data_IF_930690058642
#
_entry.id   IF_930690058642
#
_cell.length_a   1.000
_cell.length_b   1.000
_cell.length_c   1.000
_cell.angle_alpha   90.00
_cell.angle_beta   90.00
_cell.angle_gamma   90.00
#
_symmetry.space_group_name_H-M   'P 1'
#
loop_
_entity.id
_entity.type
_entity.pdbx_description
1 polymer ?
#
# COMPACT_ATOMS: atom_id res chain seq x y z
N UNK A 1 -13.76 19.32 8.43
CA UNK A 1 -12.29 18.77 7.91
C UNK A 1 -12.89 18.36 6.69
N UNK A 2 -11.39 18.11 5.47
CA UNK A 2 -11.48 17.84 4.26
C UNK A 2 -11.72 16.00 3.97
N UNK A 3 -11.57 15.71 4.72
CA UNK A 3 -12.00 13.84 4.56
C UNK A 3 -13.05 13.23 5.08
N UNK A 4 -14.13 12.96 4.80
CA UNK A 4 -15.08 11.94 5.16
C UNK A 4 -15.34 11.44 6.13
N UNK A 5 -16.27 11.65 6.87
CA UNK A 5 -16.07 10.63 8.26
C UNK A 5 -15.91 8.69 7.80
N UNK A 6 -16.48 8.74 6.34
CA UNK A 6 -16.57 7.68 5.91
C UNK A 6 -15.39 7.00 5.77
N UNK A 7 -14.57 7.75 5.09
CA UNK A 7 -12.92 7.15 4.81
C UNK A 7 -12.23 7.23 6.64
N UNK A 8 -12.46 8.12 7.47
CA UNK A 8 -11.95 8.12 8.57
C UNK A 8 -12.02 6.81 9.22
N UNK A 9 -13.37 6.27 9.04
CA UNK A 9 -13.61 4.83 9.72
C UNK A 9 -13.09 3.71 9.01
N UNK A 10 -12.70 3.79 7.74
CA UNK A 10 -12.14 2.42 6.36
C UNK A 10 -10.56 3.19 7.05
N UNK A 11 -9.83 4.12 7.59
CA UNK A 11 -8.85 3.98 7.89
C UNK A 11 -8.35 3.58 9.23
N UNK A 12 -9.01 4.08 10.31
CA UNK A 12 -9.48 3.51 11.26
C UNK A 12 -9.40 1.06 11.08
N UNK A 13 -10.56 0.91 10.36
CA UNK A 13 -10.65 -0.40 10.23
C UNK A 13 -8.89 -0.87 9.59
N UNK A 14 -8.52 -0.08 8.75
CA UNK A 14 -7.00 -0.62 8.21
C UNK A 14 -6.03 -0.90 8.89
N UNK A 15 -5.90 0.01 10.11
CA UNK A 15 -5.05 0.00 11.04
C UNK A 15 -5.00 -0.66 12.05
N UNK A 16 -6.28 -1.19 12.64
CA UNK A 16 -6.67 -2.60 13.15
C UNK A 16 -5.65 -3.76 12.41
N UNK A 17 -5.98 -4.03 11.42
CA UNK A 17 -5.65 -5.11 10.69
C UNK A 17 -4.66 -4.92 9.76
N UNK A 18 -3.91 -3.83 10.02
CA UNK A 18 -2.44 -3.63 9.76
C UNK A 18 -1.88 -3.45 11.11
N UNK A 19 -2.41 -3.71 12.14
CA UNK A 19 -1.70 -3.42 13.18
C UNK A 19 -0.64 -2.24 13.55
N UNK A 20 -1.50 -0.85 13.73
CA UNK A 20 -1.24 0.29 14.13
C UNK A 20 -0.50 0.31 13.18
N UNK A 21 -0.62 1.04 11.28
CA UNK A 21 -0.24 1.28 10.82
C UNK A 21 -0.51 2.86 10.42
N UNK A 22 -1.49 3.69 10.64
CA UNK A 22 -2.18 5.01 10.60
C UNK A 22 -2.42 5.80 12.02
N UNK A 23 -1.40 5.50 12.62
CA UNK A 23 -1.77 6.07 14.19
C UNK A 23 -1.02 7.71 14.39
N UNK A 24 -0.54 8.24 13.47
CA UNK A 24 -0.58 9.83 13.12
C UNK A 24 -1.92 10.71 12.50
N UNK A 25 -2.52 10.19 11.82
CA UNK A 25 -3.75 10.41 11.12
C UNK A 25 -5.12 10.30 11.94
N UNK A 26 -5.12 8.97 12.39
CA UNK A 26 -6.43 9.11 13.49
C UNK A 26 -5.82 9.46 14.84
N UNK A 27 -4.87 10.30 15.18
CA UNK A 27 -4.84 11.02 16.25
C UNK A 27 -5.55 12.35 16.26
N UNK A 28 -4.87 12.96 14.34
CA UNK A 28 -5.48 14.30 14.61
C UNK A 28 -6.76 14.31 13.87
N UNK A 29 -7.72 13.19 13.60
CA UNK A 29 -8.51 13.00 13.52
C UNK A 29 -9.62 12.71 14.80
N UNK A 30 -8.97 12.45 15.47
CA UNK A 30 -10.27 12.39 17.39
C UNK A 30 -9.62 13.45 17.79
N UNK A 31 -8.19 14.29 17.98
CA UNK A 31 -7.70 15.56 19.02
C UNK A 31 -7.53 16.30 18.34
N UNK A 32 -7.33 16.61 16.99
CA UNK A 32 -7.13 18.28 16.29
C UNK A 32 -5.75 17.80 16.52
N UNK A 33 -4.95 19.07 15.64
CA UNK A 33 -3.72 19.55 15.80
C UNK A 33 -3.23 19.81 17.14
N UNK A 34 -1.92 19.09 17.04
CA UNK A 34 -1.00 19.58 18.33
C UNK A 34 -0.01 20.90 18.13
N UNK A 35 -0.02 21.33 19.18
CA UNK A 35 1.41 22.71 19.19
C UNK A 35 2.66 22.12 18.38
N UNK A 36 3.08 20.54 18.84
CA UNK A 36 4.19 19.92 18.63
C UNK A 36 4.64 19.08 17.73
N UNK A 37 3.43 19.14 16.76
CA UNK A 37 2.81 18.28 15.50
C UNK A 37 2.39 18.94 14.44
N UNK A 38 3.11 20.13 13.57
CA UNK A 38 2.43 21.24 12.84
C UNK A 38 1.39 20.58 11.78
N UNK A 39 0.42 20.81 11.31
CA UNK A 39 -0.14 20.66 9.95
C UNK A 39 -0.20 21.41 9.28
N UNK A 40 -0.04 20.92 7.74
CA UNK A 40 -0.15 22.12 6.56
C UNK A 40 -0.77 21.47 5.94
N UNK A 41 -1.74 22.77 5.89
CA UNK A 41 -2.92 22.68 4.30
C UNK A 41 -2.65 23.15 3.38
N UNK A 42 -2.99 22.65 2.02
CA UNK A 42 -2.51 23.16 0.65
C UNK A 42 -3.74 22.76 0.01
N UNK A 43 -4.16 23.44 -1.10
CA UNK A 43 -4.94 23.24 -2.07
C UNK A 43 -3.85 22.55 -2.84
N UNK A 44 -4.97 21.13 -4.06
CA UNK A 44 -4.40 20.61 -4.76
C UNK A 44 -3.05 21.26 -5.83
N UNK A 45 -3.69 22.19 -6.16
CA UNK A 45 -2.17 22.87 -7.13
C UNK A 45 -1.74 23.77 -6.66
N UNK A 46 -1.09 23.91 -5.73
CA UNK A 46 -0.52 24.64 -5.24
C UNK A 46 0.81 24.98 -5.06
N UNK A 47 1.48 23.95 -6.19
CA UNK A 47 2.44 24.02 -7.08
C UNK A 47 3.68 23.03 -5.78
N UNK A 48 5.21 22.79 -6.29
CA UNK A 48 5.74 21.43 -5.37
C UNK A 48 5.46 21.80 -4.17
N UNK A 49 5.56 21.06 -3.50
CA UNK A 49 5.67 21.18 -1.85
C UNK A 49 6.88 20.19 -1.00
N UNK A 50 7.36 20.95 -0.30
CA UNK A 50 8.57 20.22 0.22
C UNK A 50 7.66 20.47 2.26
N UNK A 51 8.29 18.94 2.92
CA UNK A 51 7.86 19.26 4.26
C UNK A 51 9.23 19.40 4.70
N UNK A 52 8.70 19.86 5.70
CA UNK A 52 10.28 19.76 7.18
C UNK A 52 9.84 18.84 8.11
N UNK A 53 10.86 18.61 8.61
CA UNK A 53 10.76 17.32 9.91
C UNK A 53 9.61 17.94 10.63
N UNK A 54 9.06 16.44 10.88
CA UNK A 54 7.58 16.42 11.71
C UNK A 54 6.83 16.83 11.41
N UNK A 55 6.30 17.98 10.37
CA UNK A 55 5.35 18.35 9.48
C UNK A 55 4.14 16.80 8.55
N UNK A 56 2.98 17.39 8.92
CA UNK A 56 2.16 16.51 8.66
C UNK A 56 1.55 17.90 7.69
N UNK A 57 0.63 16.98 6.51
CA UNK A 57 0.35 17.57 4.97
C UNK A 57 -0.88 17.09 4.73
N UNK A 58 -1.95 18.17 4.58
CA UNK A 58 -3.18 17.78 3.97
C UNK A 58 -3.20 18.96 2.49
N UNK A 59 -3.46 18.17 1.42
CA UNK A 59 -3.93 18.28 0.39
C UNK A 59 -5.48 18.26 0.37
N UNK A 60 -5.83 19.72 -0.25
CA UNK A 60 -7.19 19.71 -0.42
C UNK A 60 -7.60 19.57 -2.06
N UNK A 61 -8.27 18.09 -2.29
CA UNK A 61 -8.90 17.85 -3.51
C UNK A 61 -7.45 17.00 -3.92
N UNK A 62 -7.11 16.73 -5.61
CA UNK A 62 -6.28 16.28 -6.33
C UNK A 62 -4.90 16.70 -6.22
N UNK A 63 -4.02 15.96 -5.68
CA UNK A 63 -2.60 15.76 -5.42
C UNK A 63 -1.59 16.20 -7.28
N UNK A 64 -1.55 17.48 -7.81
CA UNK A 64 -1.22 17.48 -9.37
C UNK A 64 0.41 17.79 -9.18
N UNK A 65 0.79 18.20 -8.09
CA UNK A 65 2.66 18.27 -7.90
C UNK A 65 3.06 17.73 -7.13
N UNK A 66 4.30 17.42 -7.24
CA UNK A 66 5.45 16.74 -6.57
C UNK A 66 5.54 17.29 -5.03
N UNK A 67 5.20 16.38 -3.88
CA UNK A 67 5.21 16.18 -2.60
C UNK A 67 6.62 15.99 -2.20
N UNK A 68 7.53 16.42 -1.43
CA UNK A 68 9.15 15.51 -0.89
C UNK A 68 9.07 15.81 0.31
N UNK A 69 9.06 14.56 1.18
CA UNK A 69 9.11 15.03 2.77
C UNK A 69 10.34 14.07 3.15
N UNK A 70 11.76 14.77 3.03
CA UNK A 70 12.75 13.88 2.90
C UNK A 70 13.12 13.40 4.62
N UNK A 71 12.39 14.01 5.20
CA UNK A 71 12.60 13.57 7.12
C UNK A 71 11.19 12.17 7.12
N UNK A 72 10.50 11.49 6.50
CA UNK A 72 9.06 11.31 6.21
C UNK A 72 8.23 12.46 6.66
N UNK A 73 7.13 11.81 7.26
CA UNK A 73 5.96 12.71 7.66
C UNK A 73 4.83 11.74 7.45
N UNK A 74 2.99 12.77 7.59
CA UNK A 74 2.02 12.11 7.10
C UNK A 74 1.27 13.02 6.31
N UNK A 75 0.99 12.68 5.00
CA UNK A 75 0.50 13.07 4.02
C UNK A 75 -0.68 12.29 3.75
N UNK A 76 -1.86 13.43 4.25
CA UNK A 76 -3.52 12.93 3.16
C UNK A 76 -3.14 14.31 2.58
N UNK A 77 -4.03 12.91 0.84
CA UNK A 77 -4.62 13.82 -0.33
C UNK A 77 -6.13 13.24 -0.19
N UNK A 78 -6.93 14.81 -0.25
CA UNK A 78 -8.16 14.67 -0.23
C UNK A 78 -8.66 14.58 -1.37
N UNK A 79 -8.19 13.66 -2.37
CA UNK A 79 -8.75 13.29 -3.72
C UNK A 79 -7.72 12.09 -4.51
N UNK A 80 -7.34 12.00 -5.67
CA UNK A 80 -6.58 11.77 -6.65
C UNK A 80 -5.26 12.01 -6.80
N UNK A 81 -4.05 11.24 -7.06
CA UNK A 81 -2.55 11.43 -6.85
C UNK A 81 -2.49 11.19 -8.19
N UNK A 82 -1.67 12.44 -8.69
CA UNK A 82 -1.47 12.62 -10.37
C UNK A 82 0.17 12.82 -10.33
N UNK A 83 0.65 12.82 -9.66
CA UNK A 83 2.31 13.45 -9.11
C UNK A 83 3.09 12.38 -8.17
N UNK A 84 4.04 13.10 -7.83
CA UNK A 84 5.19 11.64 -7.40
C UNK A 84 5.07 12.62 -5.53
N UNK A 85 4.55 11.49 -4.90
CA UNK A 85 5.26 11.58 -3.27
C UNK A 85 7.01 11.27 -3.00
N UNK A 86 7.71 12.08 -3.01
CA UNK A 86 8.81 11.32 -2.46
C UNK A 86 9.12 11.75 -0.86
N UNK A 87 8.99 10.44 -0.45
CA UNK A 87 9.20 10.88 1.20
C UNK A 87 10.10 9.27 1.55
N UNK A 88 10.60 9.54 3.03
CA UNK A 88 11.53 8.90 3.26
C UNK A 88 11.75 9.11 4.85
N UNK A 89 12.35 8.28 5.91
CA UNK A 89 11.81 7.48 7.11
C UNK A 89 10.86 6.84 7.66
N UNK A 90 10.14 7.14 8.40
CA UNK A 90 8.84 6.59 8.45
C UNK A 90 7.59 7.75 7.95
N UNK A 91 6.90 6.94 7.40
CA UNK A 91 5.56 7.45 6.44
C UNK A 91 4.31 7.24 6.54
N UNK A 92 3.65 7.81 6.83
CA UNK A 92 2.14 7.48 6.40
C UNK A 92 0.93 8.18 5.51
N UNK A 93 0.98 7.66 4.66
CA UNK A 93 0.49 8.42 3.36
C UNK A 93 -1.37 7.91 3.36
N UNK A 94 -1.78 8.94 3.38
CA UNK A 94 -3.49 8.71 2.51
C UNK A 94 -4.00 9.50 1.72
N UNK A 95 -4.37 8.10 0.43
CA UNK A 95 -4.88 9.04 -0.61
C UNK A 95 -6.65 8.68 -0.56
N UNK A 96 -7.19 9.38 -0.60
CA UNK A 96 -8.71 9.05 -0.32
C UNK A 96 -9.41 8.78 -1.92
N UNK A 97 -8.79 8.92 -3.04
CA UNK A 97 -9.11 8.46 -4.01
C UNK A 97 -7.81 8.17 -4.85
N UNK A 98 -8.00 7.82 -5.83
CA UNK A 98 -7.09 6.89 -6.72
C UNK A 98 -5.92 7.41 -6.79
N UNK A 99 -4.63 6.35 -6.73
CA UNK A 99 -3.57 6.40 -7.42
C UNK A 99 -3.49 6.56 -9.24
N UNK A 100 -3.44 7.65 -9.70
CA UNK A 100 -3.86 7.16 -11.09
C UNK A 100 -2.75 6.76 -11.58
N UNK A 101 -2.56 6.44 -13.29
CA UNK A 101 -1.56 5.59 -13.81
C UNK A 101 0.03 6.90 -13.85
N UNK A 102 -0.09 8.05 -13.36
CA UNK A 102 0.63 8.97 -13.81
C UNK A 102 1.22 9.02 -12.54
N UNK A 103 0.44 8.18 -10.81
CA UNK A 103 0.46 8.88 -9.51
C UNK A 103 2.07 7.82 -9.14
N UNK A 104 2.73 8.79 -8.44
CA UNK A 104 3.95 7.69 -7.63
C UNK A 104 3.93 8.18 -6.78
N UNK A 105 4.19 6.87 -5.79
CA UNK A 105 4.51 6.80 -4.74
C UNK A 105 5.71 6.16 -3.67
N UNK A 106 6.75 7.01 -3.94
CA UNK A 106 8.25 6.91 -3.63
C UNK A 106 8.74 6.82 -1.94
N UNK A 107 8.73 6.03 -1.45
CA UNK A 107 9.29 5.84 0.08
C UNK A 107 10.46 4.51 0.15
N UNK A 108 11.51 5.81 0.63
CA UNK A 108 12.64 5.14 1.42
C UNK A 108 12.23 4.85 2.42
N UNK A 109 12.69 3.57 3.68
CA UNK A 109 12.33 2.66 4.84
C UNK A 109 10.90 2.31 4.80
N UNK A 110 10.09 3.26 5.51
CA UNK A 110 8.87 2.77 6.16
C UNK A 110 7.81 3.59 5.62
N UNK A 111 7.04 2.99 4.92
CA UNK A 111 5.84 2.93 4.33
C UNK A 111 4.80 2.34 5.11
N UNK A 112 3.53 3.51 5.26
CA UNK A 112 2.46 3.33 5.53
C UNK A 112 1.58 3.92 4.59
N UNK A 113 0.07 2.75 3.81
CA UNK A 113 -0.27 3.71 3.01
C UNK A 113 -1.55 3.20 2.52
N UNK A 114 -2.44 4.12 2.69
CA UNK A 114 -3.76 3.50 2.77
C UNK A 114 -4.23 4.31 0.92
N UNK A 115 -5.00 3.98 0.29
CA UNK A 115 -5.24 4.62 -1.29
C UNK A 115 -7.29 4.01 -0.92
N UNK A 116 -7.70 4.85 -0.55
CA UNK A 116 -9.28 4.56 -0.62
C UNK A 116 -10.13 4.07 -1.99
N UNK A 117 -9.57 4.69 -2.81
CA UNK A 117 -9.54 4.21 -4.33
C UNK A 117 -9.31 3.12 -5.31
N UNK A 118 -8.72 3.36 -6.54
CA UNK A 118 -8.16 2.47 -7.40
C UNK A 118 -6.52 2.73 -7.01
N UNK A 119 -5.39 1.36 -7.16
CA UNK A 119 -3.97 2.00 -7.43
C UNK A 119 -3.87 1.12 -8.58
N UNK A 120 -3.10 2.39 -9.75
CA UNK A 120 -3.53 2.74 -11.15
C UNK A 120 -1.98 2.63 -11.18
N UNK A 121 -1.30 3.75 -10.69
CA UNK A 121 -0.04 4.19 -10.46
C UNK A 121 1.13 3.08 -9.71
N UNK A 122 1.79 3.80 -9.60
CA UNK A 122 3.57 3.31 -8.50
C UNK A 122 3.22 3.59 -7.03
N UNK A 123 3.42 2.36 -6.50
CA UNK A 123 4.19 2.47 -4.68
C UNK A 123 5.45 2.21 -5.33
N UNK A 124 6.46 2.61 -4.75
CA UNK A 124 7.98 1.89 -4.52
C UNK A 124 7.67 2.68 -2.82
N UNK A 125 8.76 1.34 -2.28
CA UNK A 125 9.18 0.97 -0.80
C UNK A 125 10.60 0.12 -0.90
N UNK A 126 11.63 0.97 -0.62
CA UNK A 126 12.79 0.26 -0.05
C UNK A 126 12.91 -0.66 1.16
N UNK A 127 12.37 -0.17 2.29
CA UNK A 127 12.15 -0.71 3.53
C UNK A 127 10.56 -1.22 3.72
N UNK A 128 10.45 -1.49 4.71
CA UNK A 128 9.26 -2.55 5.20
C UNK A 128 7.92 -1.62 4.61
N UNK A 129 6.88 -2.05 4.21
CA UNK A 129 5.29 -1.74 3.71
C UNK A 129 4.53 -2.23 3.93
N UNK A 130 3.36 -1.41 4.01
CA UNK A 130 1.97 -1.85 4.79
C UNK A 130 0.70 -1.09 3.99
N UNK A 131 0.70 -1.86 2.99
CA UNK A 131 -0.39 -1.14 1.78
C UNK A 131 -2.10 -1.69 2.21
N UNK A 132 -2.64 -0.74 1.70
CA UNK A 132 -3.98 -0.98 2.42
C UNK A 132 -4.62 0.05 0.91
N UNK A 133 -5.21 -1.05 -0.14
CA UNK A 133 -6.07 -0.66 -1.34
C UNK A 133 -7.32 -1.09 -0.82
N UNK A 134 -8.11 -0.24 -1.25
CA UNK A 134 -9.81 -0.37 -0.69
C UNK A 134 -10.45 -0.57 -1.84
N UNK A 135 -9.71 -0.83 -3.31
CA UNK A 135 -10.67 -1.22 -4.49
C UNK A 135 -9.56 -1.91 -5.26
N UNK A 136 -9.55 -1.56 -6.54
CA UNK A 136 -9.07 -2.60 -7.56
C UNK A 136 -7.06 -2.18 -7.56
N UNK A 137 -6.51 -3.25 -8.20
CA UNK A 137 -5.00 -2.71 -7.91
C UNK A 137 -4.49 -3.23 -9.15
N UNK A 138 -4.61 -2.59 -10.03
CA UNK A 138 -4.22 -2.81 -11.52
C UNK A 138 -2.22 -2.18 -11.80
N UNK A 139 -1.52 -1.07 -11.43
CA UNK A 139 -0.48 -0.79 -11.00
C UNK A 139 0.47 -1.62 -10.64
N UNK A 140 1.47 -1.03 -10.24
CA UNK A 140 2.79 -1.33 -9.86
C UNK A 140 2.85 -1.06 -8.28
N UNK A 141 3.20 -2.00 -7.76
CA UNK A 141 4.01 -2.49 -6.65
C UNK A 141 5.53 -2.83 -5.86
N UNK A 142 6.41 -1.90 -6.13
CA UNK A 142 7.39 -2.79 -5.62
C UNK A 142 8.32 -2.56 -3.92
N UNK A 143 8.06 -3.82 -3.62
CA UNK A 143 8.68 -4.21 -2.26
C UNK A 143 9.94 -3.80 -1.54
N UNK A 144 10.29 -3.77 -0.28
CA UNK A 144 11.29 -3.29 -0.14
C UNK A 144 11.59 -4.33 0.78
N UNK A 145 12.65 -4.59 1.94
CA UNK A 145 13.13 -4.98 3.38
C UNK A 145 12.45 -4.47 4.52
N UNK A 146 12.63 -5.64 5.68
CA UNK A 146 12.01 -6.87 5.98
C UNK A 146 10.85 -7.44 5.26
N UNK A 147 9.89 -6.72 4.98
CA UNK A 147 8.16 -7.41 4.67
C UNK A 147 7.78 -6.34 3.97
N UNK A 148 6.93 -6.66 3.10
CA UNK A 148 5.31 -5.91 2.94
C UNK A 148 4.13 -6.83 3.02
N UNK A 149 3.32 -6.49 3.30
CA UNK A 149 1.40 -6.41 3.67
C UNK A 149 1.29 -5.74 3.22
N UNK A 150 0.30 -6.48 2.16
CA UNK A 150 -0.55 -6.02 1.32
C UNK A 150 -2.21 -6.15 1.17
N UNK A 151 -2.80 -5.36 1.39
CA UNK A 151 -4.36 -5.93 1.27
C UNK A 151 -5.07 -4.98 -0.22
N UNK A 152 -5.75 -5.67 -0.95
CA UNK A 152 -6.90 -5.51 -1.76
C UNK A 152 -7.95 -5.79 -1.57
N UNK A 153 -8.63 -4.27 -1.45
CA UNK A 153 -10.71 -4.65 -1.25
C UNK A 153 -11.22 -4.87 -2.66
N UNK A 154 -10.65 -4.82 -4.01
CA UNK A 154 -11.02 -5.28 -5.08
C UNK A 154 -10.29 -6.12 -5.67
N UNK A 155 -10.28 -6.63 -7.23
CA UNK A 155 -9.55 -7.53 -7.91
C UNK A 155 -7.81 -6.95 -8.21
N UNK A 156 -7.38 -7.89 -8.43
CA UNK A 156 -5.95 -7.89 -8.56
C UNK A 156 -5.55 -7.98 -9.64
N UNK A 157 -4.63 -6.99 -10.76
CA UNK A 157 -4.45 -7.35 -12.00
C UNK A 157 -3.55 -6.91 -12.07
N UNK A 158 -2.56 -6.16 -11.20
CA UNK A 158 -1.02 -5.28 -11.05
C UNK A 158 0.07 -6.33 -11.04
N UNK A 159 1.15 -5.47 -11.01
CA UNK A 159 2.36 -6.21 -10.72
C UNK A 159 3.03 -5.73 -9.19
N UNK A 160 3.62 -7.08 -8.48
CA UNK A 160 3.79 -7.08 -7.25
C UNK A 160 5.34 -7.77 -7.59
N UNK A 161 6.52 -6.85 -7.00
CA UNK A 161 7.59 -7.67 -7.30
C UNK A 161 9.01 -6.80 -6.60
N UNK A 162 10.05 -7.12 -6.17
CA UNK A 162 10.89 -6.49 -5.43
C UNK A 162 11.61 -5.29 -5.44
N UNK A 163 12.18 -4.30 -5.06
CA UNK A 163 12.61 -3.13 -5.70
C UNK A 163 14.03 -3.03 -5.49
N UNK A 164 14.45 -4.16 -5.16
CA UNK A 164 15.43 -4.91 -4.72
C UNK A 164 15.93 -6.00 -4.52
N UNK A 165 15.88 -6.69 -3.71
CA UNK A 165 15.57 -7.96 -2.90
C UNK A 165 14.38 -8.47 -3.05
N UNK A 166 14.01 -9.54 -2.48
CA UNK A 166 12.56 -10.22 -2.42
C UNK A 166 12.56 -10.07 -0.85
N UNK A 167 11.30 -10.23 -0.23
CA UNK A 167 11.36 -9.68 1.21
C UNK A 167 9.85 -10.51 1.59
N UNK A 168 9.65 -10.46 2.76
CA UNK A 168 8.20 -11.47 3.33
C UNK A 168 7.45 -10.64 3.14
N UNK A 169 6.22 -11.26 1.99
CA UNK A 169 5.25 -10.79 1.36
C UNK A 169 4.00 -11.25 1.94
N UNK A 170 3.46 -10.24 2.51
CA UNK A 170 1.72 -10.81 3.22
C UNK A 170 0.68 -9.91 1.85
N UNK A 171 -0.46 -10.86 0.79
CA UNK A 171 -1.13 -10.57 0.43
C UNK A 171 -2.48 -11.11 0.55
N UNK A 172 -3.51 -10.36 0.90
CA UNK A 172 -4.73 -10.30 0.96
C UNK A 172 -5.20 -9.40 -0.28
N UNK A 173 -6.30 -10.22 -1.12
CA UNK A 173 -7.35 -10.21 -1.87
C UNK A 173 -8.46 -10.78 -2.05
N UNK A 174 -9.50 -9.45 -1.46
CA UNK A 174 -10.98 -9.44 -1.52
C UNK A 174 -12.01 -9.80 -2.46
N UNK A 175 -11.15 -9.08 -3.81
CA UNK A 175 -11.73 -9.59 -5.21
C UNK A 175 -11.55 -10.98 -5.77
N UNK A 176 -11.12 -10.80 -7.17
CA UNK A 176 -10.52 -11.58 -7.96
C UNK A 176 -8.96 -11.54 -7.87
N UNK A 177 -8.11 -12.81 -7.87
CA UNK A 177 -7.44 -12.74 -8.83
C UNK A 177 -6.80 -14.00 -9.24
N UNK A 178 -5.61 -13.86 -10.82
CA UNK A 178 -5.53 -15.11 -11.67
C UNK A 178 -4.45 -15.58 -10.65
N UNK A 179 -4.83 -17.28 -10.77
CA UNK A 179 -3.69 -18.01 -10.60
C UNK A 179 -2.41 -17.85 -11.05
N UNK A 180 -2.48 -17.41 -12.30
CA UNK A 180 -1.24 -16.99 -12.95
C UNK A 180 -0.45 -15.66 -12.38
N UNK A 181 -1.11 -15.10 -11.98
CA UNK A 181 -0.23 -14.04 -10.88
C UNK A 181 0.56 -14.18 -9.97
N UNK A 182 -0.40 -15.04 -9.59
CA UNK A 182 0.36 -15.35 -8.06
C UNK A 182 1.44 -16.59 -8.21
N UNK A 183 1.67 -17.02 -9.41
CA UNK A 183 2.46 -17.65 -9.45
C UNK A 183 4.10 -16.84 -10.34
N UNK A 184 3.30 -15.91 -10.91
CA UNK A 184 4.48 -14.68 -11.36
C UNK A 184 5.13 -14.19 -9.90
N UNK A 185 4.48 -13.75 -8.61
CA UNK A 185 4.84 -13.55 -7.83
C UNK A 185 5.51 -14.79 -7.35
N UNK A 186 5.34 -15.71 -7.05
CA UNK A 186 6.34 -16.54 -6.86
C UNK A 186 7.73 -16.77 -7.15
N UNK A 187 7.88 -16.50 -8.49
CA UNK A 187 9.12 -16.36 -9.51
C UNK A 187 10.02 -15.33 -8.64
N UNK A 188 9.17 -14.26 -8.49
CA UNK A 188 9.73 -12.74 -7.86
C UNK A 188 10.41 -13.09 -6.12
N UNK A 189 9.45 -13.90 -5.64
CA UNK A 189 9.26 -14.14 -4.10
C UNK A 189 9.73 -15.73 -3.59
N UNK A 190 10.65 -16.14 -3.91
CA UNK A 190 11.00 -17.65 -4.13
C UNK A 190 10.61 -18.30 -2.31
N UNK A 191 10.66 -18.04 -1.19
CA UNK A 191 10.99 -18.02 -0.46
C UNK A 191 9.83 -17.63 0.70
N UNK A 192 9.25 -16.50 0.58
CA UNK A 192 8.52 -15.59 1.49
C UNK A 192 7.01 -15.15 0.96
N UNK A 193 6.38 -15.83 0.08
CA UNK A 193 4.68 -15.14 -0.30
C UNK A 193 3.77 -15.92 0.72
N UNK A 194 2.98 -15.23 1.63
CA UNK A 194 1.46 -15.85 2.01
C UNK A 194 0.39 -15.24 1.59
N UNK A 195 -0.24 -15.54 0.97
CA UNK A 195 -1.74 -14.99 0.61
C UNK A 195 -2.79 -15.83 0.73
N UNK A 196 -3.80 -14.63 0.82
CA UNK A 196 -5.45 -15.31 0.93
C UNK A 196 -6.30 -14.52 -0.65
N UNK A 197 -7.07 -15.60 -1.12
CA UNK A 197 -7.57 -14.98 -2.08
C UNK A 197 -8.97 -15.60 -2.42
N UNK A 198 -9.86 -13.89 -2.16
CA UNK A 198 -11.38 -14.70 -2.10
C UNK A 198 -11.78 -15.29 -3.36
N UNK A 199 -11.48 -14.90 -4.58
CA UNK A 199 -11.91 -15.27 -5.58
C UNK A 199 -10.30 -15.76 -6.82
N UNK A 200 -10.62 -16.99 -7.32
CA UNK A 200 -9.95 -17.02 -8.34
C UNK A 200 -10.32 -18.04 -9.56
N UNK A 201 -9.39 -18.13 -10.98
CA UNK A 201 -9.48 -19.16 -12.11
C UNK A 201 -9.26 -20.41 -11.39
N UNK A 202 -8.90 -21.08 -10.32
CA UNK A 202 -8.69 -22.21 -9.69
C UNK A 202 -9.90 -22.50 -8.73
N UNK A 203 -9.80 -24.16 -8.46
CA UNK A 203 -11.20 -24.34 -7.39
C UNK A 203 -10.55 -23.90 -5.88
N UNK A 204 -11.40 -23.82 -4.86
CA UNK A 204 -11.07 -23.55 -3.78
C UNK A 204 -10.08 -24.51 -3.12
N UNK A 205 -8.80 -23.95 -2.60
CA UNK A 205 -7.88 -25.07 -1.88
C UNK A 205 -6.67 -24.36 -1.47
N UNK A 206 -5.78 -25.13 -1.04
CA UNK A 206 -4.06 -24.65 -0.88
C UNK A 206 -3.15 -24.86 -1.75
N UNK A 207 -2.53 -23.98 -2.78
CA UNK A 207 -1.87 -23.56 -3.56
C UNK A 207 -0.25 -23.04 -3.10
N UNK A 208 0.73 -23.23 -3.94
CA UNK A 208 0.57 -24.26 -5.28
C UNK A 208 0.51 -25.67 -4.76
N UNK A 209 0.15 -26.55 -5.54
CA UNK A 209 -0.82 -27.73 -5.46
C UNK A 209 0.63 -28.92 -5.52
N UNK A 210 1.60 -28.43 -6.20
CA UNK A 210 2.62 -29.38 -6.71
C UNK A 210 3.77 -28.69 -5.05
N UNK A 211 4.55 -30.12 -4.65
CA UNK A 211 5.39 -30.10 -3.98
C UNK A 211 7.07 -29.65 -4.09
N UNK A 212 7.19 -29.50 -5.73
CA UNK A 212 8.44 -28.92 -5.87
C UNK A 212 8.06 -27.22 -6.18
N UNK A 213 7.09 -26.88 -6.20
CA UNK A 213 6.49 -25.44 -5.77
C UNK A 213 6.97 -24.59 -4.64
N UNK A 214 6.78 -25.99 -3.48
CA UNK A 214 7.22 -25.63 -1.87
C UNK A 214 8.38 -25.87 -2.02
N UNK A 215 9.44 -26.33 -2.18
CA UNK A 215 10.76 -26.29 -2.54
C UNK A 215 11.99 -25.44 -3.01
N UNK A 216 12.97 -25.11 -2.37
CA UNK A 216 14.18 -24.43 -2.64
C UNK A 216 15.69 -25.53 -2.67
N UNK A 217 16.41 -24.46 -3.26
CA UNK A 217 18.06 -25.00 -2.86
C UNK A 217 18.34 -24.83 -1.09
N UNK A 218 17.68 -24.45 -0.27
CA UNK A 218 17.65 -24.17 0.90
C UNK A 218 17.00 -25.11 2.19
N UNK A 219 15.89 -25.84 1.20
CA UNK A 219 14.67 -26.68 1.87
C UNK A 219 13.52 -26.41 1.66
N UNK A 220 12.34 -25.84 2.05
CA UNK A 220 11.16 -25.77 1.97
C UNK A 220 10.89 -24.14 1.93
N UNK A 221 9.91 -24.48 0.71
CA UNK A 221 9.69 -23.23 1.02
C UNK A 221 8.31 -22.16 1.40
N UNK A 222 8.12 -21.50 2.41
CA UNK A 222 6.98 -21.07 2.68
C UNK A 222 5.96 -20.24 2.00
N UNK A 223 6.36 -20.57 0.53
CA UNK A 223 5.35 -19.79 0.05
C UNK A 223 3.86 -20.36 -0.34
N UNK A 224 2.67 -19.92 -0.09
CA UNK A 224 1.61 -20.59 -0.19
C UNK A 224 0.14 -19.15 -0.38
N UNK A 225 -0.40 -19.80 -1.00
CA UNK A 225 -2.13 -19.48 -1.20
C UNK A 225 -3.09 -20.01 -0.92
N UNK A 226 -4.52 -19.47 -0.15
CA UNK A 226 -5.43 -20.00 -0.50
C UNK A 226 -6.29 -19.42 -1.16
N UNK A 227 -7.18 -19.95 -1.73
CA UNK A 227 -8.25 -19.56 -2.74
C UNK A 227 -9.85 -20.35 -2.39
N UNK A 228 -10.48 -18.86 -2.09
CA UNK A 228 -11.91 -20.02 -1.32
C UNK A 228 -12.85 -19.80 -2.26
N UNK A 229 -13.09 -19.13 -3.21
CA UNK A 229 -13.70 -19.31 -4.41
C UNK A 229 -13.38 -19.54 -5.96
N UNK A 230 -13.89 -20.73 -6.44
CA UNK A 230 -13.96 -20.58 -8.18
C UNK A 230 -14.60 -19.24 -8.62
N UNK A 231 -14.35 -18.84 -10.12
CA UNK A 231 -15.29 -17.87 -10.99
C UNK A 231 -15.16 -18.59 -11.84
#
# INVERSE_FOLDING_TARGET
>A
MPVSTEIQVRVAHADVVMNMAFQRSLEYWQRGEKESDPWLQRAGDSGAIFLEEKQALIIEGDCLHQVSAPEGGTIIVCGNLYSTLDVNGFSEIIITGDVRPDGYIRADNFCHAFIGGRLEGTLQSAGSTKAWIDSDFSGVLKTGSPSARIHVGGDYTGRIIPHEQPSSLFLNVAGFAANESLYRIMEYYPNHVNASIAVSDVPPGLYPLEESHRRNERGYCFTRWSVQQQR
#
